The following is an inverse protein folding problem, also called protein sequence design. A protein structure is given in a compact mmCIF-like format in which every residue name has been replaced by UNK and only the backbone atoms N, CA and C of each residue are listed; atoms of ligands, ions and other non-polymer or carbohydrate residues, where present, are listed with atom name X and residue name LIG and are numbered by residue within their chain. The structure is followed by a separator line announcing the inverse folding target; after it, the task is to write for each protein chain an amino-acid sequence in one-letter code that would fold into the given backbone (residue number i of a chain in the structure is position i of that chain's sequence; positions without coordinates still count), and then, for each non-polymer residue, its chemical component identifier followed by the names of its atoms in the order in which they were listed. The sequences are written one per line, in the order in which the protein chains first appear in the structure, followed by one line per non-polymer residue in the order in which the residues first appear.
data_IF_335437349997
#
_entry.id   IF_335437349997
#
_cell.length_a   1.000
_cell.length_b   1.000
_cell.length_c   1.000
_cell.angle_alpha   90.00
_cell.angle_beta   90.00
_cell.angle_gamma   90.00
#
_symmetry.space_group_name_H-M   'P 1'
#
loop_
_entity.id
_entity.type
_entity.pdbx_description
1 polymer ?
#
# COMPACT_ATOMS: atom_id res chain seq x y z
N UNK A 1 22.16 37.00 -19.69
CA UNK A 1 21.14 35.46 -19.32
C UNK A 1 20.73 35.75 -17.74
N UNK A 2 19.55 35.88 -17.30
CA UNK A 2 19.26 35.77 -16.39
C UNK A 2 19.68 34.29 -15.40
N UNK A 3 20.75 33.74 -14.56
CA UNK A 3 21.11 32.52 -14.34
C UNK A 3 19.60 32.33 -13.88
N UNK A 4 19.30 30.74 -14.66
CA UNK A 4 17.91 30.27 -14.13
C UNK A 4 18.32 28.81 -12.94
N UNK A 5 17.88 29.04 -11.99
CA UNK A 5 17.97 28.27 -10.79
C UNK A 5 18.00 26.68 -11.45
N UNK A 6 19.44 26.18 -11.44
CA UNK A 6 18.95 24.82 -11.53
C UNK A 6 19.72 23.73 -10.70
N UNK A 7 19.53 23.38 -10.30
CA UNK A 7 19.74 21.59 -9.95
C UNK A 7 19.82 20.82 -10.79
N UNK A 8 20.70 19.23 -10.14
CA UNK A 8 21.51 18.46 -10.65
C UNK A 8 20.51 17.43 -9.64
N UNK A 9 20.18 15.87 -10.05
CA UNK A 9 20.07 14.50 -8.90
C UNK A 9 20.89 13.56 -9.13
N UNK A 10 21.33 13.21 -8.39
CA UNK A 10 22.37 12.30 -8.47
C UNK A 10 22.26 10.94 -7.79
N UNK A 11 22.25 9.70 -8.11
CA UNK A 11 22.72 8.49 -7.15
C UNK A 11 23.86 7.31 -7.43
N UNK A 12 24.00 6.39 -7.26
CA UNK A 12 25.28 5.31 -7.07
C UNK A 12 25.50 5.60 -8.16
N UNK A 13 25.20 5.90 -10.01
CA UNK A 13 25.14 5.91 -10.98
C UNK A 13 26.32 6.62 -11.54
N UNK A 14 25.99 8.08 -10.22
CA UNK A 14 26.90 9.24 -10.39
C UNK A 14 28.18 9.13 -9.63
N UNK A 15 29.06 9.88 -10.46
CA UNK A 15 30.35 10.19 -9.78
C UNK A 15 30.31 10.77 -8.17
N UNK A 16 30.90 10.59 -7.19
CA UNK A 16 30.97 10.89 -5.53
C UNK A 16 31.74 12.17 -5.16
N UNK A 17 33.02 12.60 -6.40
CA UNK A 17 34.03 13.46 -6.16
C UNK A 17 33.63 14.84 -5.89
N UNK A 18 34.92 15.22 -5.07
CA UNK A 18 34.73 16.76 -5.11
C UNK A 18 34.67 17.80 -6.52
N UNK A 19 36.11 17.29 -7.26
CA UNK A 19 36.10 17.48 -8.61
C UNK A 19 34.72 17.39 -9.65
N UNK A 20 33.79 16.49 -9.10
CA UNK A 20 32.19 16.26 -9.61
C UNK A 20 31.39 17.41 -9.99
N UNK A 21 31.18 17.28 -8.62
CA UNK A 21 30.58 18.75 -8.31
C UNK A 21 30.94 20.25 -8.16
N UNK A 22 32.39 19.98 -8.06
CA UNK A 22 32.67 21.45 -8.61
C UNK A 22 32.76 22.04 -10.20
N UNK A 23 32.87 21.09 -10.97
CA UNK A 23 32.28 20.86 -12.37
C UNK A 23 31.10 21.24 -12.79
N UNK A 24 29.57 20.43 -11.96
CA UNK A 24 28.22 20.61 -12.14
C UNK A 24 28.18 22.18 -11.66
N UNK A 25 29.11 22.88 -10.55
CA UNK A 25 28.55 23.92 -10.38
C UNK A 25 29.27 25.13 -11.37
N UNK A 26 30.03 24.93 -11.71
CA UNK A 26 30.65 25.94 -12.79
C UNK A 26 30.13 25.55 -14.28
N UNK A 27 29.17 24.71 -14.63
CA UNK A 27 28.35 24.85 -15.47
C UNK A 27 26.65 24.97 -15.05
N UNK A 28 26.73 25.53 -13.51
CA UNK A 28 25.18 26.44 -13.25
C UNK A 28 24.32 25.68 -12.23
N UNK A 29 25.04 24.37 -12.27
CA UNK A 29 24.52 23.73 -10.86
C UNK A 29 24.41 24.61 -9.28
N UNK A 30 23.33 25.31 -8.86
CA UNK A 30 23.24 25.48 -7.16
C UNK A 30 23.20 24.65 -6.48
N UNK A 31 21.79 23.83 -6.57
CA UNK A 31 22.03 22.63 -5.90
C UNK A 31 22.19 20.95 -6.46
N UNK A 32 22.45 20.18 -5.31
CA UNK A 32 21.54 18.19 -5.77
C UNK A 32 21.11 17.84 -4.91
N UNK A 33 20.31 17.00 -5.64
CA UNK A 33 19.00 16.34 -4.85
C UNK A 33 19.83 14.64 -4.78
N UNK A 34 20.38 14.15 -3.46
CA UNK A 34 21.49 12.95 -3.87
C UNK A 34 19.81 11.84 -3.01
N UNK A 35 20.07 10.59 -3.98
CA UNK A 35 19.81 9.30 -3.17
C UNK A 35 20.13 9.32 -2.18
N UNK A 36 19.01 8.77 -1.00
CA UNK A 36 19.27 8.11 -0.28
C UNK A 36 19.32 6.90 0.13
N UNK A 37 18.05 6.49 -0.21
CA UNK A 37 17.69 4.76 0.10
C UNK A 37 16.36 4.60 -1.37
N UNK A 38 16.39 3.36 -0.77
CA UNK A 38 15.29 2.95 -1.84
C UNK A 38 14.42 1.29 -1.62
N UNK A 39 13.32 1.80 -1.15
CA UNK A 39 12.06 0.68 -0.76
C UNK A 39 12.58 0.59 0.81
N UNK A 40 11.58 -0.27 1.39
CA UNK A 40 11.47 -0.65 3.55
C UNK A 40 12.81 -1.26 3.52
N UNK A 41 13.27 -1.07 4.87
CA UNK A 41 14.10 -1.65 5.83
C UNK A 41 14.08 -2.82 5.50
N UNK A 42 13.06 -3.40 5.98
CA UNK A 42 12.38 -5.16 6.07
C UNK A 42 12.69 -5.13 4.60
N UNK A 43 12.81 -4.74 3.58
CA UNK A 43 12.49 -5.60 2.50
C UNK A 43 13.93 -5.41 1.09
N UNK A 44 13.72 -4.09 0.22
CA UNK A 44 14.84 -4.39 -0.78
C UNK A 44 16.21 -3.21 0.03
N UNK A 45 15.31 -2.47 0.98
CA UNK A 45 16.82 -1.66 2.12
C UNK A 45 17.92 -0.89 1.48
N UNK A 46 17.64 -0.91 0.08
CA UNK A 46 19.09 -0.05 -0.33
C UNK A 46 19.42 1.20 0.08
N UNK A 47 20.63 1.76 0.80
CA UNK A 47 21.33 2.34 0.15
C UNK A 47 22.62 2.94 -0.16
N UNK A 48 22.03 4.21 -1.16
CA UNK A 48 23.10 4.61 -1.94
C UNK A 48 24.49 4.71 -1.26
N UNK A 49 25.70 3.86 -1.81
CA UNK A 49 26.79 4.05 -1.33
C UNK A 49 27.39 4.90 -1.29
N UNK A 50 26.86 5.79 -2.16
CA UNK A 50 28.13 7.00 -2.46
C UNK A 50 27.23 8.22 -1.75
N UNK A 51 26.21 8.04 -1.14
CA UNK A 51 25.48 9.37 -0.45
C UNK A 51 26.27 10.14 0.15
N UNK A 52 26.77 9.39 0.92
CA UNK A 52 27.86 10.41 2.30
C UNK A 52 28.68 11.04 1.52
N UNK A 53 29.68 10.39 0.64
CA UNK A 53 30.68 11.17 -0.09
C UNK A 53 30.11 12.55 -1.51
N UNK A 54 28.91 12.28 -1.53
CA UNK A 54 28.03 12.85 -2.52
C UNK A 54 27.34 14.42 -2.08
N UNK A 55 26.95 14.15 -0.72
CA UNK A 55 26.59 15.03 0.51
C UNK A 55 27.63 15.93 0.72
N UNK A 56 28.83 15.23 1.12
CA UNK A 56 29.68 15.79 1.81
C UNK A 56 30.58 17.07 0.49
N UNK A 57 30.41 16.38 -0.13
CA UNK A 57 31.10 17.02 -1.96
C UNK A 57 30.48 17.87 -2.12
N UNK A 58 29.47 17.93 -2.24
CA UNK A 58 28.17 19.02 -2.67
C UNK A 58 28.43 20.09 -2.20
N UNK A 59 28.46 19.93 -0.66
CA UNK A 59 27.86 21.16 0.27
C UNK A 59 29.46 21.40 0.18
N UNK A 60 30.66 20.79 0.11
CA UNK A 60 32.53 21.43 0.34
C UNK A 60 32.37 22.57 -0.68
N UNK A 61 31.41 22.29 -2.21
CA UNK A 61 31.69 23.38 -3.08
C UNK A 61 30.28 24.30 -3.22
N UNK A 62 29.71 24.31 -2.33
CA UNK A 62 28.87 25.71 -2.06
C UNK A 62 27.64 24.74 -2.62
N UNK A 63 26.88 23.65 -3.06
CA UNK A 63 25.43 23.53 -3.84
C UNK A 63 24.71 23.52 -1.93
N UNK A 64 23.42 23.83 -2.99
CA UNK A 64 22.34 23.24 -1.71
C UNK A 64 22.19 22.03 -1.49
N UNK A 65 21.71 21.00 -1.18
CA UNK A 65 21.86 19.73 -0.72
C UNK A 65 20.39 19.42 -0.23
N UNK A 66 19.73 19.03 -1.27
CA UNK A 66 17.98 17.96 -0.43
C UNK A 66 18.92 16.34 -1.07
N UNK A 67 17.86 15.79 0.02
CA UNK A 67 17.62 14.13 -0.76
C UNK A 67 16.51 13.83 -0.82
N UNK A 68 16.66 12.25 -1.57
CA UNK A 68 14.93 11.56 -2.01
C UNK A 68 15.34 10.39 -1.17
N UNK A 69 14.34 9.75 -1.85
CA UNK A 69 14.03 8.38 -1.45
C UNK A 69 12.87 7.55 -2.34
N UNK A 70 13.70 6.72 -3.52
CA UNK A 70 12.99 6.03 -4.37
C UNK A 70 12.21 4.80 -3.85
N UNK A 71 10.53 5.69 -4.06
CA UNK A 71 9.80 5.07 -3.23
C UNK A 71 9.25 3.58 -4.38
N UNK A 72 8.92 2.56 -3.05
CA UNK A 72 8.51 1.37 -3.78
C UNK A 72 7.60 1.17 -2.98
N UNK A 73 6.96 1.33 -2.01
CA UNK A 73 5.89 1.29 -0.97
C UNK A 73 4.78 0.31 -1.68
N UNK A 74 4.23 -0.47 -0.91
CA UNK A 74 2.80 -1.40 -1.52
C UNK A 74 1.71 -1.04 -0.80
N UNK A 75 1.57 0.12 0.08
CA UNK A 75 0.30 0.36 1.22
C UNK A 75 1.04 1.28 1.86
N UNK A 76 0.36 1.88 2.51
CA UNK A 76 0.27 2.92 3.61
C UNK A 76 1.54 2.24 4.60
N UNK A 77 1.36 1.37 5.40
CA UNK A 77 2.17 1.24 6.36
C UNK A 77 3.79 0.76 6.42
N UNK A 78 3.90 0.59 4.76
CA UNK A 78 4.53 0.00 3.90
C UNK A 78 5.56 1.68 3.74
N UNK A 79 4.86 2.83 3.23
CA UNK A 79 5.30 3.99 2.81
C UNK A 79 5.94 4.97 4.22
N UNK A 80 5.12 4.70 5.23
CA UNK A 80 5.50 4.89 6.67
C UNK A 80 6.84 4.08 6.98
N UNK A 81 7.11 2.50 6.61
CA UNK A 81 8.32 2.02 7.08
C UNK A 81 9.48 2.85 6.13
N UNK A 82 9.33 2.63 4.93
CA UNK A 82 10.24 3.46 3.83
C UNK A 82 10.13 5.14 4.54
N UNK A 83 9.69 5.79 4.92
CA UNK A 83 9.70 7.14 5.34
C UNK A 83 10.65 6.32 6.43
N UNK A 84 10.91 6.02 7.35
CA UNK A 84 11.88 5.81 8.60
C UNK A 84 13.13 5.63 8.44
N UNK A 85 13.18 4.61 7.23
CA UNK A 85 14.03 3.97 6.73
C UNK A 85 15.07 5.02 5.92
N UNK A 86 13.79 5.82 5.42
CA UNK A 86 14.86 7.08 4.82
C UNK A 86 15.13 8.36 5.65
N UNK A 87 14.56 8.87 7.07
CA UNK A 87 14.72 9.11 7.45
C UNK A 87 16.25 9.12 8.83
N UNK A 88 15.77 7.81 9.24
CA UNK A 88 17.25 6.95 9.64
C UNK A 88 18.74 7.16 8.90
N UNK A 89 18.48 6.92 7.79
CA UNK A 89 19.90 7.11 7.19
C UNK A 89 19.84 8.30 7.01
N UNK A 90 19.00 9.69 6.44
CA UNK A 90 19.33 10.77 6.93
C UNK A 90 20.07 11.58 7.88
N UNK A 91 19.46 11.10 8.84
CA UNK A 91 20.26 11.61 10.15
C UNK A 91 21.87 10.62 10.43
N UNK A 92 21.85 9.67 9.90
CA UNK A 92 23.11 8.61 9.81
C UNK A 92 24.30 9.73 8.96
N UNK A 93 23.21 10.35 7.87
CA UNK A 93 24.78 11.27 6.94
C UNK A 93 24.85 12.59 7.64
N UNK A 94 23.87 13.04 8.71
CA UNK A 94 24.17 14.13 8.81
C UNK A 94 23.24 15.14 8.41
N UNK A 95 22.20 14.93 7.98
CA UNK A 95 21.18 15.25 7.40
C UNK A 95 20.18 16.05 8.44
N UNK A 96 19.47 17.24 8.70
CA UNK A 96 18.54 17.48 9.74
C UNK A 96 17.65 18.29 9.21
N UNK A 97 17.30 19.07 10.15
CA UNK A 97 15.39 19.63 10.66
C UNK A 97 15.12 20.23 9.37
N UNK A 98 15.77 20.87 8.45
CA UNK A 98 15.95 22.15 7.67
C UNK A 98 16.65 21.56 6.47
N UNK A 99 16.91 20.09 5.90
CA UNK A 99 17.02 19.27 4.89
C UNK A 99 15.95 19.09 4.19
N UNK A 100 15.45 19.02 2.73
CA UNK A 100 14.15 18.84 2.18
C UNK A 100 14.63 17.20 1.47
N UNK A 101 13.33 16.66 2.08
CA UNK A 101 13.26 15.57 1.89
C UNK A 101 12.05 14.89 0.89
N UNK A 102 12.60 14.53 -0.24
CA UNK A 102 11.58 14.12 -1.18
C UNK A 102 10.86 12.73 -1.44
N UNK A 103 10.06 12.71 -1.45
CA UNK A 103 9.51 11.24 -2.10
C UNK A 103 9.49 11.12 -3.77
N UNK A 104 10.30 10.01 -3.71
CA UNK A 104 10.78 9.84 -5.41
C UNK A 104 9.65 8.86 -5.78
N UNK A 105 8.53 9.09 -6.33
CA UNK A 105 7.27 8.38 -6.11
C UNK A 105 6.82 8.06 -8.28
N UNK A 106 7.88 7.31 -8.30
CA UNK A 106 7.95 6.82 -9.51
C UNK A 106 6.89 5.13 -10.39
N UNK A 107 6.69 4.95 -9.07
CA UNK A 107 6.38 3.17 -9.23
C UNK A 107 4.74 3.26 -8.73
N UNK A 108 3.95 3.38 -9.40
CA UNK A 108 2.43 3.26 -9.13
C UNK A 108 1.77 1.48 -8.68
N UNK A 109 2.60 1.66 -7.61
CA UNK A 109 2.40 -0.26 -7.11
C UNK A 109 1.06 -0.46 -6.24
N UNK A 110 0.53 0.72 -5.81
CA UNK A 110 -0.51 0.72 -4.67
C UNK A 110 -2.29 1.53 -5.89
N UNK A 111 -3.10 1.23 -5.20
CA UNK A 111 -4.23 1.55 -6.28
C UNK A 111 -4.38 3.31 -5.82
N UNK A 112 -4.27 3.97 -4.53
CA UNK A 112 -4.78 4.67 -4.05
C UNK A 112 -2.88 5.06 -3.25
N UNK A 113 -2.50 6.19 -4.78
CA UNK A 113 -0.80 6.10 -4.54
C UNK A 113 -1.09 7.03 -4.09
N UNK A 114 -1.93 8.45 -4.16
CA UNK A 114 -2.17 10.21 -3.36
C UNK A 114 -1.62 9.73 -1.81
N UNK A 115 -3.02 8.90 -1.58
CA UNK A 115 -3.02 8.79 0.09
C UNK A 115 -1.57 8.26 0.65
N UNK A 116 -1.22 7.27 0.11
CA UNK A 116 0.05 6.42 0.50
C UNK A 116 1.34 7.29 0.19
N UNK A 117 2.29 8.23 -0.68
CA UNK A 117 2.57 9.01 -0.63
C UNK A 117 2.46 10.28 0.44
N UNK A 118 1.24 10.25 0.58
CA UNK A 118 0.92 11.61 1.74
C UNK A 118 1.53 11.18 2.86
N UNK A 119 0.88 9.66 3.24
CA UNK A 119 1.08 8.87 4.56
C UNK A 119 2.85 8.68 4.62
N UNK A 120 3.72 8.78 3.35
CA UNK A 120 4.80 8.56 3.30
C UNK A 120 5.79 9.64 4.06
N UNK A 121 5.02 11.03 3.56
CA UNK A 121 5.71 12.43 3.59
C UNK A 121 5.36 13.15 4.87
N UNK A 122 3.84 12.89 5.53
CA UNK A 122 3.51 12.94 6.84
C UNK A 122 4.56 12.32 8.20
N UNK A 123 4.75 10.68 7.80
CA UNK A 123 5.79 10.47 9.07
C UNK A 123 7.79 10.57 8.73
N UNK A 124 7.52 11.39 7.38
CA UNK A 124 9.09 11.95 7.92
C UNK A 124 9.01 13.49 8.37
N UNK A 125 7.49 14.05 8.46
CA UNK A 125 7.42 15.18 9.19
C UNK A 125 7.46 14.99 10.87
N UNK A 126 6.52 13.57 10.96
CA UNK A 126 6.02 13.36 12.26
C UNK A 126 7.85 12.73 12.78
N UNK A 127 8.93 12.82 12.47
CA UNK A 127 10.10 12.06 12.45
C UNK A 127 11.45 13.85 12.91
N UNK A 128 10.86 14.55 11.98
CA UNK A 128 11.19 15.98 12.85
C UNK A 128 11.84 16.98 11.53
N UNK A 129 11.44 16.77 9.81
CA UNK A 129 11.60 17.31 8.91
C UNK A 129 10.84 17.94 8.46
N UNK A 130 10.72 19.10 8.29
CA UNK A 130 10.17 20.13 8.06
C UNK A 130 9.98 20.66 6.56
N UNK A 131 10.38 20.30 5.57
CA UNK A 131 11.03 20.83 4.26
C UNK A 131 10.54 19.31 3.61
N UNK A 132 9.58 19.06 2.99
CA UNK A 132 9.27 17.65 2.26
C UNK A 132 8.68 18.41 0.55
N UNK A 133 8.87 16.80 -0.09
CA UNK A 133 8.44 17.06 -1.34
C UNK A 133 8.11 15.75 -1.78
N UNK A 134 7.71 16.29 -3.20
CA UNK A 134 7.30 14.57 -4.06
C UNK A 134 7.55 14.91 -5.10
N UNK A 135 8.36 14.12 -5.56
CA UNK A 135 8.77 14.11 -7.23
C UNK A 135 8.13 12.67 -8.17
N UNK A 136 7.47 13.59 -9.40
CA UNK A 136 7.41 12.13 -9.86
C UNK A 136 7.02 12.60 -11.69
N UNK A 137 6.66 12.47 -12.45
CA UNK A 137 6.40 12.07 -14.00
C UNK A 137 5.10 13.31 -14.00
N UNK A 138 5.00 14.00 -14.93
CA UNK A 138 4.00 14.61 -15.08
C UNK A 138 2.83 14.25 -15.74
N UNK A 139 2.50 12.83 -16.39
CA UNK A 139 1.67 12.28 -16.53
C UNK A 139 0.80 11.31 -15.46
N UNK A 140 1.56 11.12 -13.98
CA UNK A 140 0.66 10.92 -12.73
C UNK A 140 0.19 11.95 -12.65
N UNK A 141 0.49 13.06 -12.60
CA UNK A 141 0.02 14.46 -12.05
C UNK A 141 -1.48 14.51 -13.37
N UNK A 142 -1.32 14.59 -14.22
CA UNK A 142 -1.99 14.94 -15.10
C UNK A 142 -3.05 13.76 -15.41
N UNK A 143 -2.66 12.44 -15.75
CA UNK A 143 -3.29 11.36 -15.63
C UNK A 143 -4.54 11.05 -14.14
N UNK A 144 -3.96 11.84 -13.49
CA UNK A 144 -5.36 11.62 -12.16
C UNK A 144 -5.21 10.35 -11.19
N UNK A 145 -3.49 9.89 -10.89
CA UNK A 145 -3.02 9.28 -10.44
C UNK A 145 -2.55 10.07 -8.78
N UNK A 146 -2.08 11.25 -9.17
CA UNK A 146 -1.79 11.90 -8.20
C UNK A 146 -2.39 13.24 -8.65
N UNK A 147 -2.44 14.16 -7.28
CA UNK A 147 -2.76 15.31 -7.59
C UNK A 147 -2.45 16.27 -6.29
N UNK A 148 -1.40 17.25 -7.28
CA UNK A 148 -0.18 18.44 -6.79
C UNK A 148 -0.84 18.80 -5.60
N UNK A 149 -2.24 19.38 -5.99
CA UNK A 149 -2.84 20.21 -4.80
C UNK A 149 -3.19 19.29 -3.50
N UNK A 150 -3.32 18.04 -3.41
CA UNK A 150 -3.80 16.98 -2.48
C UNK A 150 -2.50 16.95 -1.31
N UNK A 151 -0.99 17.54 -1.73
CA UNK A 151 0.18 17.51 -1.23
C UNK A 151 0.07 18.99 -0.21
N UNK A 152 -0.64 19.54 -0.37
CA UNK A 152 -0.73 20.66 0.58
C UNK A 152 -0.09 21.83 0.26
N UNK A 153 0.97 22.07 1.31
CA UNK A 153 2.34 23.24 0.79
C UNK A 153 3.83 22.70 0.44
N UNK A 154 3.81 21.33 0.38
CA UNK A 154 5.18 20.93 0.22
C UNK A 154 5.11 20.77 -0.99
N UNK A 155 6.63 20.64 -1.43
CA UNK A 155 7.30 20.80 -2.41
C UNK A 155 6.73 19.84 -3.82
N UNK A 156 6.56 20.53 -5.23
CA UNK A 156 6.17 19.71 -6.24
C UNK A 156 6.95 19.85 -7.71
N UNK A 157 7.99 18.68 -7.47
CA UNK A 157 8.97 17.88 -8.59
C UNK A 157 8.34 17.63 -9.51
N UNK A 158 8.97 17.77 -10.65
CA UNK A 158 7.76 16.80 -11.68
C UNK A 158 8.79 16.91 -12.95
N UNK A 159 8.94 15.51 -13.51
CA UNK A 159 9.63 15.63 -14.54
C UNK A 159 8.39 15.66 -15.66
N UNK A 160 9.04 16.40 -16.93
CA UNK A 160 8.57 16.42 -18.25
C UNK A 160 9.56 17.26 -19.07
N UNK A 161 10.05 16.17 -20.32
CA UNK A 161 10.68 16.07 -20.90
C UNK A 161 9.99 16.32 -22.34
N UNK A 162 11.21 17.83 -23.08
CA UNK A 162 10.53 18.06 -24.50
C UNK A 162 9.33 18.55 -24.23
N UNK A 163 8.27 19.09 -23.35
CA UNK A 163 7.67 19.61 -23.00
C UNK A 163 7.89 21.24 -23.09
N UNK A 164 6.62 22.31 -23.35
CA UNK A 164 7.02 23.47 -23.72
C UNK A 164 5.81 24.25 -22.07
N UNK A 165 5.14 23.67 -21.42
CA UNK A 165 4.16 23.65 -20.07
C UNK A 165 4.12 22.14 -19.27
N UNK A 166 4.37 22.35 -18.05
CA UNK A 166 3.99 21.21 -17.22
C UNK A 166 2.37 20.69 -16.81
N UNK A 167 1.47 22.27 -17.93
CA UNK A 167 0.06 21.82 -17.11
C UNK A 167 -0.15 21.54 -15.63
N UNK A 168 0.93 21.86 -14.50
CA UNK A 168 0.36 21.86 -12.95
C UNK A 168 0.96 23.28 -12.65
N UNK A 169 -0.19 23.81 -12.25
CA UNK A 169 0.30 25.37 -11.40
C UNK A 169 0.85 25.71 -10.50
N UNK A 170 1.08 24.74 -9.38
CA UNK A 170 1.71 25.01 -8.51
C UNK A 170 2.86 24.05 -8.37
N UNK A 171 3.74 23.74 -9.55
CA UNK A 171 4.58 23.08 -9.64
C UNK A 171 5.91 23.97 -9.01
N UNK A 172 6.76 23.20 -7.91
CA UNK A 172 8.04 24.11 -7.79
C UNK A 172 9.36 24.10 -8.19
N UNK A 173 9.29 22.73 -8.75
CA UNK A 173 10.61 22.47 -9.53
C UNK A 173 10.10 21.51 -11.18
N UNK A 174 10.84 21.85 -11.91
CA UNK A 174 10.77 20.99 -13.26
C UNK A 174 11.90 20.28 -13.73
N UNK A 175 12.18 18.97 -13.61
CA UNK A 175 13.13 18.10 -14.49
C UNK A 175 12.85 17.69 -15.69
N UNK A 176 13.85 18.93 -16.97
CA UNK A 176 13.28 19.24 -17.96
C UNK A 176 13.94 18.25 -18.57
N UNK A 177 15.10 17.65 -18.24
CA UNK A 177 15.90 16.85 -19.11
C UNK A 177 16.61 16.08 -18.20
N UNK A 178 17.11 14.96 -18.70
CA UNK A 178 17.65 13.59 -18.17
C UNK A 178 18.92 13.62 -18.54
N UNK A 179 19.52 14.62 -19.61
CA UNK A 179 20.63 14.77 -20.29
C UNK A 179 21.34 16.50 -19.92
N UNK A 180 21.06 16.89 -18.87
CA UNK A 180 21.75 18.47 -18.94
C UNK A 180 23.03 19.22 -18.37
N UNK A 181 22.78 19.42 -16.82
CA UNK A 181 25.27 19.77 -16.93
C UNK A 181 25.21 18.27 -16.69
N UNK A 182 26.59 18.41 -17.12
CA UNK A 182 27.46 17.22 -17.21
C UNK A 182 26.96 15.66 -17.73
N UNK A 183 26.02 15.88 -18.48
CA UNK A 183 25.20 14.77 -19.12
C UNK A 183 24.33 14.07 -18.16
N UNK A 184 23.49 14.78 -17.55
CA UNK A 184 23.06 14.15 -16.20
C UNK A 184 21.40 14.86 -16.07
N UNK A 185 21.08 14.53 -15.50
CA UNK A 185 19.33 14.56 -14.72
C UNK A 185 18.97 16.06 -14.59
N UNK A 186 19.29 17.00 -14.79
CA UNK A 186 18.60 18.77 -14.63
C UNK A 186 17.23 19.19 -14.67
N UNK A 187 17.17 20.10 -13.30
CA UNK A 187 15.83 20.71 -12.89
C UNK A 187 16.06 22.22 -12.96
N UNK A 188 14.50 22.47 -12.98
CA UNK A 188 14.67 24.18 -13.05
C UNK A 188 13.83 24.42 -11.54
N UNK A 189 14.43 25.00 -10.46
CA UNK A 189 13.86 25.57 -9.62
C UNK A 189 12.90 26.55 -9.38
N UNK A 190 11.95 26.78 -9.49
CA UNK A 190 10.81 28.46 -9.69
C UNK A 190 10.79 28.97 -8.56
N UNK A 191 11.56 28.28 -7.50
CA UNK A 191 10.82 29.46 -6.07
C UNK A 191 11.95 29.10 -5.10
N UNK A 192 12.87 28.30 -5.18
CA UNK A 192 14.62 28.52 -4.52
C UNK A 192 14.34 27.09 -4.03
N UNK A 193 13.53 26.97 -3.85
CA UNK A 193 13.41 25.32 -2.58
C UNK A 193 14.57 24.31 -2.63
N UNK A 194 15.18 24.27 -4.09
CA UNK A 194 16.29 23.49 -4.23
C UNK A 194 17.65 24.10 -4.31
N UNK A 195 17.92 25.52 -4.52
CA UNK A 195 18.61 26.23 -5.04
C UNK A 195 18.98 27.33 -4.26
N UNK A 196 18.30 27.36 -3.31
CA UNK A 196 18.21 28.89 -2.11
C UNK A 196 18.19 28.30 -1.12
N UNK A 197 19.50 29.21 -0.20
CA UNK A 197 19.29 28.50 1.22
C UNK A 197 20.74 27.91 1.37
N UNK A 198 21.22 27.79 2.92
CA UNK A 198 22.34 27.17 2.89
C UNK A 198 21.64 25.60 3.79
N UNK A 199 22.26 24.39 3.19
CA UNK A 199 21.80 22.93 3.90
C UNK A 199 22.66 22.93 4.85
N UNK A 200 22.94 23.10 6.25
CA UNK A 200 23.98 22.86 7.03
C UNK A 200 24.05 21.28 7.39
N UNK A 201 25.37 21.17 7.63
CA UNK A 201 26.05 19.87 7.90
C UNK A 201 27.38 19.75 7.97
N UNK A 202 27.53 18.37 9.21
CA UNK A 202 28.43 17.72 9.31
C UNK A 202 28.82 16.46 8.78
N UNK A 203 28.62 15.73 7.88
CA UNK A 203 28.56 14.58 7.18
C UNK A 203 29.78 14.00 7.43
N UNK A 204 29.43 12.40 8.51
CA UNK A 204 30.43 11.95 8.98
C UNK A 204 31.26 11.09 7.58
N UNK A 205 32.62 10.79 8.04
CA UNK A 205 33.14 9.53 6.91
C UNK A 205 33.08 8.65 7.52
N UNK A 206 31.46 7.75 6.75
CA UNK A 206 31.07 6.56 6.65
C UNK A 206 31.25 5.88 5.34
N UNK A 207 31.90 4.47 5.62
CA UNK A 207 31.82 3.32 4.59
C UNK A 207 30.70 2.87 4.47
N UNK A 208 29.86 3.53 3.56
CA UNK A 208 28.48 2.51 3.62
C UNK A 208 28.62 0.83 2.84
N UNK A 209 28.43 -0.49 2.83
CA UNK A 209 28.88 -1.26 2.27
C UNK A 209 28.29 -1.37 0.90
N UNK A 210 28.85 -2.12 0.01
CA UNK A 210 28.63 -1.54 -1.58
C UNK A 210 26.95 -2.32 -1.55
N UNK A 211 25.85 -1.50 -2.07
CA UNK A 211 24.62 -2.35 -2.18
C UNK A 211 24.69 -4.11 -2.64
N UNK A 212 23.91 -4.51 -2.02
CA UNK A 212 23.66 -5.89 -2.16
C UNK A 212 22.54 -5.85 -3.45
N UNK A 213 22.71 -6.53 -4.61
CA UNK A 213 21.62 -6.87 -6.16
C UNK A 213 20.66 -7.46 -5.29
N UNK A 214 19.58 -6.05 -4.62
CA UNK A 214 18.11 -6.49 -3.69
C UNK A 214 17.58 -6.60 -4.81
N UNK A 215 16.76 -7.59 -5.00
CA UNK A 215 15.35 -8.15 -6.14
C UNK A 215 14.50 -7.77 -5.41
N UNK A 216 13.98 -6.63 -5.40
CA UNK A 216 12.60 -6.05 -5.43
C UNK A 216 11.60 -7.43 -4.83
N UNK A 217 11.67 -8.09 -3.74
CA UNK A 217 10.87 -8.92 -3.39
C UNK A 217 9.96 -8.13 -2.62
N UNK A 218 8.78 -7.22 -3.33
CA UNK A 218 8.05 -6.46 -2.05
C UNK A 218 7.75 -7.34 -1.08
N UNK A 219 8.36 -7.12 -0.08
CA UNK A 219 8.09 -7.63 1.72
C UNK A 219 7.15 -6.83 2.34
N UNK A 220 5.62 -7.32 2.06
CA UNK A 220 4.91 -6.69 2.45
C UNK A 220 4.96 -6.89 4.32
N UNK A 221 4.57 -5.55 5.01
CA UNK A 221 4.72 -5.39 6.07
C UNK A 221 4.49 -6.29 7.39
N UNK A 222 4.91 -6.63 8.21
CA UNK A 222 4.88 -7.50 9.32
C UNK A 222 3.71 -8.57 9.25
N UNK A 223 3.48 -9.50 8.16
CA UNK A 223 2.37 -9.94 8.92
C UNK A 223 1.11 -10.34 7.19
N UNK A 224 2.47 -9.94 5.86
CA UNK A 224 1.81 -10.43 4.46
C UNK A 224 2.95 -11.36 3.94
N UNK A 225 2.83 -11.57 2.26
CA UNK A 225 3.57 -12.44 1.52
C UNK A 225 3.43 -12.16 0.09
N UNK A 226 4.53 -12.30 -0.56
CA UNK A 226 4.23 -11.69 -2.19
C UNK A 226 4.14 -13.27 -2.70
N UNK A 227 3.21 -13.40 -3.70
CA UNK A 227 2.92 -15.12 -4.48
C UNK A 227 4.20 -15.19 -5.39
N UNK A 228 5.22 -15.86 -5.23
CA UNK A 228 6.30 -16.23 -5.83
C UNK A 228 5.79 -17.19 -7.45
N UNK A 229 6.44 -17.12 -8.46
CA UNK A 229 6.04 -18.40 -9.13
C UNK A 229 6.28 -19.49 -8.77
N UNK A 230 5.19 -20.58 -9.31
CA UNK A 230 5.03 -22.05 -8.56
C UNK A 230 4.13 -21.70 -7.16
N UNK A 231 3.84 -20.89 -6.72
CA UNK A 231 2.66 -20.47 -5.07
C UNK A 231 1.60 -21.21 -5.56
N UNK A 232 0.91 -21.86 -4.66
CA UNK A 232 -0.90 -21.93 -4.06
C UNK A 232 -1.04 -21.00 -3.08
N UNK A 233 -2.14 -21.00 -3.13
CA UNK A 233 -2.29 -20.71 -2.15
C UNK A 233 -2.25 -21.28 -0.75
N UNK A 234 -2.62 -22.58 -0.87
CA UNK A 234 -2.67 -24.06 0.32
C UNK A 234 -1.16 -23.84 0.61
N UNK A 235 -0.26 -23.73 -0.23
CA UNK A 235 1.50 -24.04 0.04
C UNK A 235 1.70 -22.50 0.55
N UNK A 236 1.09 -21.71 0.47
CA UNK A 236 1.64 -20.62 1.48
C UNK A 236 0.75 -20.40 2.86
N UNK A 237 -0.93 -20.75 3.11
CA UNK A 237 -1.05 -21.25 4.10
C UNK A 237 -0.47 -22.03 5.14
N UNK A 238 0.27 -23.18 4.61
CA UNK A 238 0.99 -24.07 5.38
C UNK A 238 2.29 -23.52 5.88
N UNK A 239 3.01 -22.65 4.88
CA UNK A 239 4.59 -22.42 5.34
C UNK A 239 3.82 -21.14 6.54
N UNK A 240 2.94 -20.72 6.59
CA UNK A 240 2.46 -19.36 7.48
C UNK A 240 1.78 -20.43 8.91
N UNK A 241 1.49 -21.81 8.91
CA UNK A 241 0.97 -22.14 9.89
C UNK A 241 -0.74 -21.71 9.81
N UNK A 242 -1.03 -21.64 8.61
CA UNK A 242 -2.50 -21.37 8.76
C UNK A 242 -3.34 -22.01 7.60
N UNK A 243 -4.74 -21.63 7.66
CA UNK A 243 -5.31 -22.66 6.04
C UNK A 243 -5.91 -21.66 5.10
N UNK A 244 -5.73 -22.53 4.06
CA UNK A 244 -6.17 -21.53 2.69
C UNK A 244 -7.18 -20.99 3.06
N UNK A 245 -8.36 -21.67 3.71
CA UNK A 245 -9.21 -20.84 3.73
C UNK A 245 -9.60 -19.29 4.39
N UNK A 246 -8.86 -19.13 5.83
CA UNK A 246 -8.33 -18.20 6.28
C UNK A 246 -7.35 -17.37 5.57
N UNK A 247 -6.36 -17.74 5.23
CA UNK A 247 -5.81 -16.69 3.88
C UNK A 247 -6.70 -15.96 3.16
N UNK A 248 -7.33 -16.98 2.60
CA UNK A 248 -8.15 -16.15 1.28
C UNK A 248 -9.63 -15.21 2.16
N UNK A 249 -9.96 -15.49 3.06
CA UNK A 249 -10.88 -14.66 3.80
C UNK A 249 -10.12 -13.29 4.55
N UNK A 250 -8.67 -13.58 4.76
CA UNK A 250 -8.16 -12.17 5.41
C UNK A 250 -7.87 -11.35 3.88
N UNK A 251 -7.61 -12.00 2.82
CA UNK A 251 -7.16 -11.61 1.43
C UNK A 251 -8.53 -11.05 1.03
N UNK A 252 -9.87 -11.58 1.07
CA UNK A 252 -10.62 -11.26 -0.03
C UNK A 252 -10.50 -12.08 -1.20
N UNK A 253 -9.59 -13.56 -1.37
CA UNK A 253 -9.64 -14.06 -2.43
C UNK A 253 -10.91 -15.42 -2.72
N UNK A 254 -11.34 -14.47 -4.21
CA UNK A 254 -12.55 -15.51 -4.61
C UNK A 254 -12.15 -16.69 -5.11
N UNK A 255 -11.20 -17.19 -5.67
CA UNK A 255 -11.10 -18.65 -6.22
C UNK A 255 -9.57 -18.80 -5.37
N UNK A 256 -9.46 -19.62 -4.46
CA UNK A 256 -7.83 -19.81 -4.26
C UNK A 256 -7.04 -20.58 -4.94
N UNK A 257 -7.57 -21.30 -6.06
CA UNK A 257 -7.03 -21.49 -7.02
C UNK A 257 -6.25 -20.45 -7.93
N UNK A 258 -6.90 -19.46 -8.06
CA UNK A 258 -6.13 -17.99 -8.96
C UNK A 258 -5.30 -17.33 -8.05
N UNK A 259 -4.01 -17.26 -8.00
CA UNK A 259 -3.54 -16.29 -7.07
C UNK A 259 -2.52 -15.71 -8.35
N UNK A 260 -2.34 -14.42 -8.22
CA UNK A 260 -1.12 -14.17 -9.34
C UNK A 260 0.28 -14.17 -8.65
N UNK A 261 1.56 -14.37 -9.90
CA UNK A 261 2.74 -14.25 -9.33
C UNK A 261 2.83 -12.41 -9.30
N UNK A 262 3.33 -11.72 -8.03
CA UNK A 262 3.71 -10.53 -7.56
C UNK A 262 2.29 -10.26 -6.73
N UNK A 263 1.44 -10.73 -6.38
CA UNK A 263 0.28 -10.35 -5.70
C UNK A 263 0.97 -10.43 -3.96
N UNK A 264 0.29 -9.41 -3.65
CA UNK A 264 0.53 -9.14 -2.12
C UNK A 264 -0.44 -9.94 -1.00
N UNK A 265 -0.12 -10.70 -0.53
CA UNK A 265 -1.09 -11.71 0.74
C UNK A 265 -0.99 -11.07 2.36
N UNK A 266 -2.08 -10.55 2.68
CA UNK A 266 -1.78 -10.64 4.09
C UNK A 266 -1.59 -12.37 4.50
N UNK A 267 -0.51 -12.83 5.26
CA UNK A 267 -0.67 -14.39 5.98
C UNK A 267 -0.14 -14.34 7.92
N UNK A 268 -0.73 -12.82 7.98
CA UNK A 268 -1.03 -13.24 9.36
C UNK A 268 -2.55 -11.98 9.22
N UNK A 269 -3.06 -11.95 10.87
CA UNK A 269 -4.47 -11.58 11.38
C UNK A 269 -5.45 -12.53 11.39
N UNK A 270 -6.38 -12.05 11.30
CA UNK A 270 -7.93 -13.09 11.87
C UNK A 270 -8.58 -11.79 10.96
N UNK A 271 -9.60 -12.65 10.06
CA UNK A 271 -10.60 -12.41 9.69
C UNK A 271 -11.25 -11.39 10.03
N UNK A 272 -11.87 -10.13 9.04
CA UNK A 272 -12.39 -9.05 9.75
C UNK A 272 -13.76 -9.67 9.91
N UNK A 273 -14.63 -9.02 11.42
CA UNK A 273 -15.68 -9.51 11.80
C UNK A 273 -16.84 -9.46 10.50
N UNK A 274 -16.64 -9.28 9.46
CA UNK A 274 -17.73 -9.61 8.17
C UNK A 274 -17.68 -11.32 7.96
N UNK A 275 -18.39 -11.76 8.59
CA UNK A 275 -18.81 -13.11 8.59
C UNK A 275 -19.36 -13.65 7.07
N UNK A 276 -18.18 -13.98 6.75
CA UNK A 276 -18.19 -14.61 5.04
C UNK A 276 -17.50 -15.74 4.88
N UNK A 277 -17.65 -16.21 3.73
CA UNK A 277 -17.00 -17.69 3.70
C UNK A 277 -17.36 -17.99 1.86
N UNK A 278 -15.92 -18.03 1.81
CA UNK A 278 -15.70 -18.51 0.25
C UNK A 278 -16.60 -20.17 -0.60
N UNK A 279 -16.85 -20.29 -1.13
CA UNK A 279 -17.17 -21.59 -1.74
C UNK A 279 -16.33 -22.12 -1.99
N UNK A 280 -16.31 -23.64 -1.27
CA UNK A 280 -14.93 -24.79 -2.10
C UNK A 280 -16.05 -25.18 -2.63
N UNK A 281 -14.49 -26.30 -3.45
CA UNK A 281 -15.03 -27.30 -4.50
C UNK A 281 -15.72 -28.43 -3.89
N UNK A 282 -16.76 -28.92 -4.27
CA UNK A 282 -17.85 -29.68 -3.69
C UNK A 282 -19.11 -29.14 -2.59
N UNK A 283 -18.58 -28.08 -2.03
CA UNK A 283 -19.95 -27.00 -1.77
C UNK A 283 -21.28 -27.04 -2.38
N UNK A 284 -22.11 -26.99 -1.35
CA UNK A 284 -23.49 -26.69 -1.73
C UNK A 284 -24.12 -25.60 -1.01
N UNK A 285 -25.07 -25.15 -1.28
CA UNK A 285 -25.51 -24.15 -0.31
C UNK A 285 -26.35 -24.55 1.42
N UNK A 286 -26.88 -25.69 0.86
CA UNK A 286 -27.21 -26.45 1.92
C UNK A 286 -26.28 -27.06 2.75
N UNK A 287 -25.06 -27.56 2.16
CA UNK A 287 -23.97 -27.77 3.39
C UNK A 287 -23.31 -27.20 3.70
N UNK A 288 -23.25 -25.70 3.01
CA UNK A 288 -23.08 -24.49 3.96
C UNK A 288 -23.67 -24.07 4.68
N UNK A 289 -25.10 -23.63 4.75
CA UNK A 289 -26.27 -23.84 5.75
C UNK A 289 -25.80 -24.20 7.02
N UNK A 290 -25.66 -25.76 6.41
CA UNK A 290 -25.53 -27.03 8.10
C UNK A 290 -24.34 -26.00 8.29
N UNK A 291 -23.46 -26.26 7.83
CA UNK A 291 -21.78 -25.76 8.19
C UNK A 291 -21.85 -24.52 9.37
N UNK A 292 -22.51 -23.55 8.91
CA UNK A 292 -22.53 -22.35 9.73
C UNK A 292 -23.96 -22.03 10.07
N UNK A 293 -24.60 -23.27 10.55
CA UNK A 293 -25.96 -22.98 11.45
C UNK A 293 -26.81 -21.93 10.90
N UNK A 294 -27.11 -21.44 9.55
CA UNK A 294 -27.86 -20.19 8.86
C UNK A 294 -28.96 -21.54 8.09
N UNK A 295 -29.66 -20.84 6.53
CA UNK A 295 -30.55 -20.98 6.21
C UNK A 295 -29.95 -21.11 4.72
N UNK A 296 -30.78 -21.74 4.08
CA UNK A 296 -29.92 -21.27 2.27
C UNK A 296 -30.92 -20.43 1.73
N UNK A 297 -32.10 -20.37 2.64
CA UNK A 297 -32.95 -19.06 2.50
C UNK A 297 -32.26 -17.98 2.56
N UNK A 298 -31.80 -17.48 3.79
CA UNK A 298 -31.08 -16.43 4.19
C UNK A 298 -29.57 -16.07 3.73
N UNK A 299 -28.58 -17.19 3.29
CA UNK A 299 -27.77 -17.00 2.58
C UNK A 299 -28.44 -16.68 0.93
N UNK A 300 -29.30 -17.17 0.51
CA UNK A 300 -29.49 -16.64 -0.92
C UNK A 300 -30.29 -15.08 -0.98
N UNK A 301 -30.98 -15.01 -0.09
CA UNK A 301 -31.45 -13.48 0.06
C UNK A 301 -30.29 -12.55 0.95
N UNK A 302 -29.45 -12.86 1.25
CA UNK A 302 -28.39 -12.08 2.20
C UNK A 302 -27.23 -11.18 0.53
N UNK A 303 -27.13 -12.64 -0.56
CA UNK A 303 -25.92 -12.90 -1.00
C UNK A 303 -26.80 -12.51 -2.35
N UNK A 304 -28.06 -12.38 -2.86
CA UNK A 304 -28.46 -11.99 -3.71
C UNK A 304 -28.37 -12.92 -4.93
N UNK A 305 -28.56 -14.37 -4.45
CA UNK A 305 -28.01 -15.76 -5.28
C UNK A 305 -29.54 -15.73 -5.89
N UNK A 306 -29.68 -15.46 -7.33
CA UNK A 306 -30.89 -15.95 -8.11
C UNK A 306 -31.32 -17.32 -8.23
N UNK A 307 -30.00 -18.41 -8.34
CA UNK A 307 -30.83 -19.91 -8.67
C UNK A 307 -30.00 -20.30 -7.36
N UNK A 308 -30.27 -21.10 -6.42
CA UNK A 308 -29.70 -21.26 -5.33
C UNK A 308 -29.20 -22.88 -5.35
N UNK A 309 -29.07 -23.23 -6.51
CA UNK A 309 -28.73 -24.66 -7.02
C UNK A 309 -27.49 -24.15 -7.68
N UNK A 310 -27.29 -22.76 -8.40
CA UNK A 310 -25.82 -22.59 -8.71
C UNK A 310 -24.74 -21.72 -8.25
N UNK A 311 -23.63 -22.41 -7.27
CA UNK A 311 -22.38 -20.99 -6.61
C UNK A 311 -21.21 -22.05 -7.44
N UNK A 312 -20.32 -21.14 -7.38
CA UNK A 312 -19.66 -21.23 -7.85
C UNK A 312 -17.91 -21.36 -7.22
N UNK A 313 -17.14 -22.14 -7.11
CA UNK A 313 -15.76 -22.30 -6.14
C UNK A 313 -15.16 -20.97 -6.64
N UNK A 314 -15.14 -20.23 -5.31
CA UNK A 314 -14.54 -19.17 -4.72
C UNK A 314 -15.80 -17.89 -4.43
N UNK A 315 -17.01 -17.98 -4.80
CA UNK A 315 -18.02 -17.20 -4.24
C UNK A 315 -18.33 -16.73 -3.23
N UNK A 316 -18.20 -15.52 -2.96
CA UNK A 316 -17.97 -14.49 -1.67
C UNK A 316 -19.00 -15.03 -0.96
N UNK A 317 -19.64 -15.80 -0.03
CA UNK A 317 -20.95 -15.51 0.79
C UNK A 317 -20.85 -14.87 2.42
N UNK A 318 -21.40 -13.69 2.28
CA UNK A 318 -22.27 -13.53 3.49
C UNK A 318 -22.86 -14.30 4.05
N UNK A 319 -22.40 -14.11 5.34
CA UNK A 319 -23.46 -15.09 6.31
C UNK A 319 -23.65 -13.60 7.45
N UNK A 320 -24.78 -14.29 8.43
CA UNK A 320 -24.96 -13.73 9.66
C UNK A 320 -23.93 -13.82 10.26
N UNK A 321 -23.58 -12.60 11.25
CA UNK A 321 -22.81 -12.16 11.87
C UNK A 321 -23.25 -12.69 13.32
N UNK A 322 -22.34 -13.78 13.54
CA UNK A 322 -22.90 -14.31 15.33
C UNK A 322 -23.28 -13.47 16.45
N UNK A 323 -24.96 -13.08 16.41
CA UNK A 323 -25.51 -12.92 17.41
C UNK A 323 -27.01 -11.99 16.72
N UNK A 324 -27.29 -11.97 15.23
CA UNK A 324 -28.45 -11.98 14.73
C UNK A 324 -29.28 -13.03 14.72
N UNK A 325 -30.39 -13.49 15.62
CA UNK A 325 -31.50 -14.38 15.85
C UNK A 325 -31.73 -15.50 14.88
N UNK A 326 -31.64 -16.26 15.59
CA UNK A 326 -31.63 -18.15 15.26
C UNK A 326 -33.13 -17.84 15.28
N UNK A 327 -33.70 -17.56 14.86
CA UNK A 327 -35.53 -17.30 15.23
C UNK A 327 -36.29 -17.02 13.88
N UNK A 328 -37.58 -17.66 13.77
CA UNK A 328 -38.53 -17.79 12.62
C UNK A 328 -39.42 -17.41 13.18
N UNK A 329 -40.45 -15.86 12.58
CA UNK A 329 -41.76 -15.71 12.88
C UNK A 329 -42.68 -16.23 11.97
N UNK A 330 -43.39 -17.08 12.79
CA UNK A 330 -44.98 -18.03 12.57
C UNK A 330 -45.43 -17.16 11.52
N UNK A 331 -45.62 -17.53 10.57
CA UNK A 331 -46.87 -16.74 9.27
C UNK A 331 -48.09 -17.69 9.42
N UNK A 332 -48.90 -17.12 8.66
CA UNK A 332 -50.11 -17.36 8.33
C UNK A 332 -50.16 -19.18 7.40
N UNK A 333 -50.66 -19.65 8.04
CA UNK A 333 -50.67 -21.48 7.65
C UNK A 333 -49.18 -22.22 7.90
N UNK A 334 -48.38 -21.79 8.37
CA UNK A 334 -47.53 -22.62 8.89
C UNK A 334 -47.79 -23.84 10.67
N UNK A 335 -46.57 -24.74 10.10
CA UNK A 335 -46.95 -25.97 11.72
C UNK A 335 -45.47 -25.98 11.77
N UNK A 336 -45.11 -26.29 13.10
CA UNK A 336 -44.00 -26.47 13.66
C UNK A 336 -43.03 -27.80 12.82
N UNK A 337 -44.26 -29.00 12.00
CA UNK A 337 -43.73 -29.57 11.37
C UNK A 337 -43.22 -29.10 9.95
N UNK A 338 -43.98 -28.05 9.41
CA UNK A 338 -43.37 -27.56 7.84
C UNK A 338 -42.02 -27.14 8.42
N UNK A 339 -42.02 -25.66 9.36
CA UNK A 339 -41.01 -25.02 9.79
C UNK A 339 -39.64 -26.30 10.25
N UNK A 340 -39.79 -27.10 10.99
CA UNK A 340 -38.63 -27.61 11.35
C UNK A 340 -37.90 -28.51 9.87
N UNK A 341 -39.02 -28.82 8.68
CA UNK A 341 -38.45 -29.08 7.49
C UNK A 341 -38.24 -28.00 6.65
N UNK A 342 -38.40 -26.59 6.35
CA UNK A 342 -37.46 -25.86 6.16
C UNK A 342 -36.13 -25.04 6.82
N UNK A 343 -35.94 -26.48 7.88
CA UNK A 343 -35.12 -25.95 8.93
C UNK A 343 -34.51 -26.98 8.77
N UNK A 344 -34.47 -27.88 8.17
CA UNK A 344 -34.06 -29.09 8.05
C UNK A 344 -33.23 -30.18 9.54
N UNK A 345 -34.72 -29.61 10.36
CA UNK A 345 -34.37 -30.32 11.78
C UNK A 345 -35.55 -31.03 12.18
N UNK A 346 -36.01 -31.57 13.53
CA UNK A 346 -37.22 -32.16 13.65
C UNK A 346 -38.11 -31.55 14.33
N UNK A 347 -39.66 -31.44 14.78
CA UNK A 347 -40.56 -30.62 15.04
C UNK A 347 -40.49 -30.86 16.56
N UNK A 348 -40.04 -32.41 16.51
CA UNK A 348 -39.40 -31.98 18.08
C UNK A 348 -38.53 -31.32 18.89
N UNK A 349 -37.59 -31.12 17.92
CA UNK A 349 -35.86 -30.35 18.46
C UNK A 349 -36.48 -28.79 18.30
N UNK A 350 -37.53 -28.61 17.70
CA UNK A 350 -37.92 -27.33 17.69
C UNK A 350 -39.10 -26.82 18.80
N UNK A 351 -39.47 -28.01 19.38
CA UNK A 351 -40.67 -27.76 20.63
C UNK A 351 -39.78 -27.71 21.88
N UNK A 352 -38.86 -28.51 21.90
CA UNK A 352 -38.01 -28.81 23.04
C UNK A 352 -37.35 -27.46 23.09
N UNK A 353 -36.49 -27.02 22.13
CA UNK A 353 -35.62 -25.71 22.43
C UNK A 353 -36.90 -24.08 22.26
N UNK A 354 -38.10 -24.60 22.24
CA UNK A 354 -38.89 -23.26 22.46
C UNK A 354 -39.65 -23.62 23.37
N UNK A 355 -39.79 -24.76 24.36
CA UNK A 355 -40.59 -25.02 25.42
C UNK A 355 -42.12 -24.96 24.23
N UNK A 356 -42.52 -25.60 23.40
CA UNK A 356 -43.52 -25.29 22.94
C UNK A 356 -44.24 -27.18 23.19
N UNK A 357 -45.48 -27.31 24.36
CA UNK A 357 -45.67 -28.64 25.18
C UNK A 357 -46.74 -28.77 23.99
N UNK A 358 -47.43 -28.06 23.10
CA UNK A 358 -48.32 -28.82 22.10
C UNK A 358 -47.69 -28.39 20.74
N UNK A 359 -47.45 -29.36 19.98
CA UNK A 359 -46.38 -28.96 18.60
C UNK A 359 -47.45 -28.29 17.85
N UNK A 360 -48.65 -28.96 17.66
CA UNK A 360 -49.79 -28.37 16.61
C UNK A 360 -50.06 -27.24 16.68
N UNK A 361 -49.56 -26.15 17.73
CA UNK A 361 -50.36 -25.01 18.59
C UNK A 361 -49.61 -23.92 18.74
N UNK A 362 -49.28 -22.77 17.59
CA UNK A 362 -48.25 -22.18 17.16
C UNK A 362 -49.17 -20.84 16.17
N UNK A 363 -48.83 -19.60 16.84
CA UNK A 363 -49.62 -18.94 16.62
C UNK A 363 -48.43 -17.44 15.44
N UNK A 364 -49.51 -16.56 14.50
CA UNK A 364 -48.66 -15.92 13.48
C UNK A 364 -48.12 -14.76 14.75
N UNK A 365 -47.17 -14.44 13.82
CA UNK A 365 -46.52 -13.66 14.91
C UNK A 365 -45.56 -14.23 15.70
N UNK A 366 -45.49 -15.54 16.45
CA UNK A 366 -44.80 -15.99 17.36
C UNK A 366 -43.57 -16.21 16.65
N UNK A 367 -42.23 -16.12 17.80
CA UNK A 367 -40.65 -16.55 17.23
C UNK A 367 -40.63 -17.60 17.84
N UNK A 368 -39.98 -18.94 16.65
CA UNK A 368 -39.34 -19.79 17.28
C UNK A 368 -37.78 -19.54 16.91
N UNK A 369 -37.31 -19.53 18.21
CA UNK A 369 -35.90 -19.95 17.69
C UNK A 369 -35.22 -21.43 17.22
N UNK A 370 -34.46 -21.33 15.95
CA UNK A 370 -34.06 -22.48 15.64
C UNK A 370 -32.94 -23.14 15.82
#
# INVERSE_FOLDING_TARGET
MALRNSFIDVSSYNPDTKEFFQAAKNQGALGAVVKLTEGSEDGSAYVNPRAAAQIRNALAVGLKVSCYHFARYTSIADAQNEARFFVKIAKQFGMYDDTLMIDDAEVHSVTDYQSTSLAFLQEVEALGYKNTGIYSMKSFFTGGILNSHGFGSREIWVAGYGVTSLGIDNATAWQTTDHGIMGIDTSLDFDGAFTTGATAGTVPQINVPAPQPVQHVGHPATGTYIVQPGDTLSGIAEKYGTTYQNLAAINSIGDPNHINVGQVLKVTGQPTSENTYFVQAGDTLSGIAIKFGTTVSDLVSRNHITNPNVIYVGQKLYLAGRGQSNAYTVKSGDTLSNIANIFHTTWQALAQKNGIANPNVIYVGQTIQI
#
